data_IF_923329776823
#
_entry.id   IF_923329776823
#
_cell.length_a   1.000
_cell.length_b   1.000
_cell.length_c   1.000
_cell.angle_alpha   90.00
_cell.angle_beta   90.00
_cell.angle_gamma   90.00
#
_symmetry.space_group_name_H-M   'P 1'
#
loop_
_entity.id
_entity.type
_entity.pdbx_description
1 polymer ?
#
# COMPACT_ATOMS: atom_id res chain seq x y z
N UNK A 1 8.83 -12.36 2.46
CA UNK A 1 8.27 -12.08 1.27
C UNK A 1 9.79 -11.49 0.34
N UNK A 2 9.75 -12.35 -1.17
CA UNK A 2 10.81 -11.99 -1.61
C UNK A 2 11.07 -10.80 -2.19
N UNK A 3 12.38 -10.27 -2.61
CA UNK A 3 12.68 -8.88 -3.63
C UNK A 3 11.42 -9.43 -4.50
N UNK A 4 11.41 -10.21 -5.30
CA UNK A 4 10.05 -10.37 -6.56
C UNK A 4 8.77 -9.30 -5.82
N UNK A 5 8.06 -10.00 -4.96
CA UNK A 5 7.19 -9.62 -4.72
C UNK A 5 7.35 -8.12 -4.61
N UNK A 6 8.62 -7.67 -3.56
CA UNK A 6 8.48 -6.46 -3.00
C UNK A 6 7.93 -4.94 -3.94
N UNK A 7 9.16 -5.66 -5.45
CA UNK A 7 8.84 -4.78 -6.77
C UNK A 7 8.02 -5.05 -7.52
N UNK A 8 7.21 -6.39 -7.29
CA UNK A 8 5.92 -6.39 -7.96
C UNK A 8 4.87 -5.45 -7.24
N UNK A 9 5.01 -5.42 -5.94
CA UNK A 9 3.95 -4.39 -5.22
C UNK A 9 4.47 -2.89 -5.37
N UNK A 10 5.47 -2.64 -5.18
CA UNK A 10 6.06 -1.33 -5.56
C UNK A 10 5.42 -0.73 -7.28
N UNK A 11 5.60 -1.70 -8.31
CA UNK A 11 4.60 -1.40 -9.56
C UNK A 11 4.03 -1.00 -9.47
N UNK A 12 2.98 -1.78 -8.32
CA UNK A 12 1.25 -1.45 -8.37
C UNK A 12 1.50 -0.28 -7.65
N UNK A 13 2.24 0.25 -6.70
CA UNK A 13 2.04 1.13 -6.05
C UNK A 13 2.10 2.29 -6.92
N UNK A 14 2.96 2.50 -7.35
CA UNK A 14 3.62 3.52 -9.06
C UNK A 14 2.66 3.76 -10.03
N UNK A 15 2.22 2.59 -10.19
CA UNK A 15 1.19 2.59 -11.44
C UNK A 15 -0.40 3.27 -11.17
N UNK A 16 -0.27 3.16 -9.57
CA UNK A 16 -2.06 3.79 -9.06
C UNK A 16 -1.43 5.25 -8.98
N UNK A 17 -0.56 5.42 -8.48
CA UNK A 17 0.59 6.79 -8.59
C UNK A 17 -0.27 7.38 -9.53
N UNK A 18 0.66 7.07 -10.71
CA UNK A 18 0.62 7.38 -12.21
C UNK A 18 -0.52 7.43 -12.87
N UNK A 19 -1.77 6.41 -12.49
CA UNK A 19 -3.14 6.21 -12.77
C UNK A 19 -4.25 7.61 -11.78
N UNK A 20 -4.05 8.29 -10.82
CA UNK A 20 -4.08 8.95 -9.72
C UNK A 20 -3.74 10.28 -10.51
N UNK A 21 -2.52 10.47 -11.10
CA UNK A 21 -1.71 11.86 -11.31
C UNK A 21 -2.71 12.10 -12.53
N UNK A 22 -2.44 11.45 -13.44
CA UNK A 22 -3.19 11.56 -14.90
C UNK A 22 -4.45 11.79 -14.77
N UNK A 23 -5.55 11.90 -13.63
CA UNK A 23 -6.82 12.17 -13.39
C UNK A 23 -7.41 11.41 -14.62
N UNK A 24 -7.25 10.44 -15.17
CA UNK A 24 -8.21 9.08 -15.86
C UNK A 24 -8.73 8.73 -15.11
N UNK A 25 -10.31 8.82 -15.60
CA UNK A 25 -11.81 7.94 -14.80
C UNK A 25 -11.49 6.82 -16.07
N UNK A 26 -10.79 5.25 -15.34
CA UNK A 26 -10.76 4.07 -16.12
C UNK A 26 -11.24 3.31 -15.01
N UNK A 27 -12.01 2.05 -15.72
CA UNK A 27 -11.87 0.73 -14.77
C UNK A 27 -10.55 0.60 -14.29
N UNK A 28 -9.62 0.80 -15.07
CA UNK A 28 -8.19 0.26 -14.25
C UNK A 28 -7.71 1.30 -13.71
N UNK A 29 -7.89 2.44 -13.24
CA UNK A 29 -7.71 2.44 -11.88
C UNK A 29 -8.67 2.59 -10.69
N UNK A 30 -9.74 2.23 -11.02
CA UNK A 30 -10.27 1.97 -9.95
C UNK A 30 -10.01 0.21 -9.63
N UNK A 31 -10.08 -1.10 -10.18
CA UNK A 31 -9.05 -2.01 -9.68
C UNK A 31 -7.72 -1.94 -9.33
N UNK A 32 -7.09 -0.76 -9.90
CA UNK A 32 -5.73 -0.93 -9.28
C UNK A 32 -5.74 -0.01 -7.88
N UNK A 33 -6.32 0.95 -7.81
CA UNK A 33 -6.75 1.25 -6.21
C UNK A 33 -6.78 0.08 -5.24
N UNK A 34 -7.80 -0.39 -5.47
CA UNK A 34 -8.55 -1.81 -4.72
C UNK A 34 -7.31 -2.54 -4.44
N UNK A 35 -6.47 -3.15 -5.57
CA UNK A 35 -5.37 -4.17 -5.22
C UNK A 35 -4.54 -3.38 -4.26
N UNK A 36 -4.48 -1.63 -4.58
CA UNK A 36 -3.60 -1.02 -3.66
C UNK A 36 -4.04 -1.47 -2.49
N UNK A 37 -5.06 -0.67 -1.97
CA UNK A 37 -5.21 -0.39 -0.60
C UNK A 37 -5.83 -2.02 0.08
N UNK A 38 -5.68 -2.96 -0.71
CA UNK A 38 -5.70 -3.93 -0.11
C UNK A 38 -5.01 -4.77 0.44
N UNK A 39 -3.88 -5.08 -0.76
CA UNK A 39 -2.57 -5.95 -0.64
C UNK A 39 -1.13 -4.86 -0.15
N UNK A 40 -1.14 -3.50 -0.27
CA UNK A 40 -0.13 -2.42 0.09
C UNK A 40 0.34 -2.62 1.04
N UNK A 41 -0.21 -1.85 1.84
CA UNK A 41 -0.25 -1.30 2.57
C UNK A 41 0.32 -2.01 3.90
N UNK A 42 -0.27 -3.10 4.45
CA UNK A 42 0.13 -4.09 5.31
C UNK A 42 0.87 -5.19 4.28
N UNK A 43 1.23 -5.49 3.21
CA UNK A 43 2.64 -6.12 2.98
C UNK A 43 3.81 -5.34 3.22
N UNK A 44 4.01 -4.00 2.73
CA UNK A 44 5.14 -2.95 3.13
C UNK A 44 5.08 -3.38 4.64
N UNK A 45 4.29 -2.94 5.33
CA UNK A 45 4.72 -2.63 6.77
C UNK A 45 5.18 -4.24 7.32
N UNK A 46 4.38 -5.50 6.55
CA UNK A 46 4.95 -6.70 7.08
C UNK A 46 6.10 -7.56 7.06
N UNK A 47 6.55 -7.03 5.82
CA UNK A 47 8.11 -7.19 4.58
C UNK A 47 9.18 -6.58 6.06
N UNK A 48 8.81 -5.76 7.02
CA UNK A 48 10.14 -5.70 7.85
C UNK A 48 10.02 -6.50 9.46
N UNK A 49 8.62 -6.79 9.82
CA UNK A 49 8.39 -8.20 10.31
C UNK A 49 8.96 -9.31 10.38
N UNK A 50 9.13 -9.52 9.15
CA UNK A 50 9.71 -11.18 8.87
C UNK A 50 8.46 -12.33 9.33
N UNK A 51 7.65 -12.51 9.38
CA UNK A 51 6.95 -13.94 10.03
C UNK A 51 7.58 -14.95 9.78
N UNK A 52 7.55 -16.16 10.19
CA UNK A 52 8.01 -17.57 10.17
C UNK A 52 7.20 -18.31 8.98
N UNK A 53 5.47 -18.08 9.16
CA UNK A 53 4.80 -18.47 8.43
C UNK A 53 4.19 -17.93 7.53
N UNK A 54 4.10 -18.17 5.91
CA UNK A 54 3.48 -18.05 5.00
C UNK A 54 2.27 -17.37 5.32
N UNK A 55 1.15 -17.94 5.67
CA UNK A 55 -0.28 -17.90 5.87
C UNK A 55 -0.31 -16.80 6.86
N UNK A 56 0.14 -16.77 7.92
CA UNK A 56 0.29 -15.46 9.18
C UNK A 56 0.93 -13.85 8.40
N UNK A 57 1.42 -14.80 7.67
CA UNK A 57 2.40 -13.25 7.12
C UNK A 57 0.99 -12.63 6.45
N UNK A 58 0.18 -13.38 5.49
CA UNK A 58 -0.64 -12.81 4.34
C UNK A 58 -2.03 -12.26 4.96
N UNK A 59 -2.25 -13.00 6.03
CA UNK A 59 -3.50 -12.44 7.10
C UNK A 59 -3.14 -11.07 7.77
N UNK A 60 -1.93 -11.16 8.67
CA UNK A 60 -1.52 -9.67 8.98
C UNK A 60 -1.29 -9.04 7.80
N UNK A 61 -1.05 -9.09 6.70
CA UNK A 61 -0.92 -8.10 5.33
C UNK A 61 -2.08 -7.40 5.57
N UNK A 62 -3.32 -8.33 5.11
CA UNK A 62 -4.90 -8.27 4.97
C UNK A 62 -5.35 -7.01 5.85
N UNK A 63 -4.95 -7.69 7.16
CA UNK A 63 -5.41 -7.57 8.58
C UNK A 63 -4.90 -5.78 8.67
N UNK A 64 -3.63 -5.48 8.42
CA UNK A 64 -2.81 -4.22 8.71
C UNK A 64 -3.33 -3.19 7.33
N UNK A 65 -3.37 -3.66 6.42
CA UNK A 65 -3.96 -2.64 5.37
C UNK A 65 -5.33 -2.74 5.56
N UNK A 66 -6.33 -3.28 5.96
CA UNK A 66 -7.75 -2.79 6.25
C UNK A 66 -7.12 -1.44 7.59
N UNK A 67 -6.48 -1.92 8.61
CA UNK A 67 -6.57 -1.51 9.63
C UNK A 67 -5.88 0.43 9.34
N UNK A 68 -5.47 0.27 8.47
CA UNK A 68 -4.44 1.37 8.01
C UNK A 68 -5.34 1.89 7.15
N UNK A 69 -6.37 1.52 6.23
CA UNK A 69 -7.47 2.15 5.44
C UNK A 69 -8.62 3.13 6.10
N UNK A 70 -9.64 2.46 7.77
CA UNK A 70 -10.08 3.03 8.52
C UNK A 70 -9.27 3.95 9.15
N UNK A 71 -7.89 3.88 9.70
CA UNK A 71 -6.99 5.06 9.85
C UNK A 71 -7.62 6.55 9.25
N UNK A 72 -6.74 6.08 8.01
CA UNK A 72 -6.92 7.47 7.11
C UNK A 72 -7.68 7.64 6.87
N UNK A 73 -9.50 7.01 6.88
CA UNK A 73 -10.70 7.08 6.58
C UNK A 73 -11.10 8.09 7.79
N UNK A 74 -10.70 7.77 9.31
CA UNK A 74 -11.01 8.24 10.36
C UNK A 74 -10.13 9.85 10.28
N UNK A 75 -9.10 9.61 10.24
CA UNK A 75 -8.31 10.94 9.94
C UNK A 75 -8.98 11.81 8.96
N UNK A 76 -9.31 11.74 7.88
CA UNK A 76 -10.20 12.46 6.96
C UNK A 76 -11.54 13.08 7.38
N UNK A 77 -11.88 12.17 8.06
CA UNK A 77 -13.43 12.86 8.94
C UNK A 77 -12.79 13.77 10.47
N UNK A 78 -11.92 13.43 10.86
CA UNK A 78 -11.70 14.96 11.77
C UNK A 78 -10.78 15.64 11.18
N UNK A 79 -10.01 15.81 10.59
CA UNK A 79 -8.85 16.61 9.79
C UNK A 79 -9.43 17.49 8.37
N UNK A 80 -10.85 16.98 8.32
CA UNK A 80 -11.53 17.59 7.06
C UNK A 80 -11.31 16.78 5.90
N UNK A 81 -12.22 16.98 4.91
CA UNK A 81 -12.25 15.68 3.60
C UNK A 81 -11.40 16.17 2.44
N UNK A 82 -10.16 15.64 3.14
CA UNK A 82 -8.79 14.95 1.70
C UNK A 82 -8.20 13.87 1.49
N UNK A 83 -8.93 13.53 0.42
CA UNK A 83 -9.19 12.27 -0.31
C UNK A 83 -7.88 12.37 -1.02
N UNK A 84 -7.23 13.36 -1.48
CA UNK A 84 -5.89 13.30 -2.34
C UNK A 84 -4.95 13.30 -1.53
N UNK A 85 -4.79 14.24 -0.83
CA UNK A 85 -3.87 14.00 0.45
C UNK A 85 -3.44 12.78 1.39
N UNK A 86 -4.85 12.19 1.83
CA UNK A 86 -4.98 11.03 2.53
C UNK A 86 -4.17 9.70 1.67
N UNK A 87 -4.45 9.29 0.29
CA UNK A 87 -4.29 8.56 -0.33
C UNK A 87 -2.75 8.48 -0.72
N UNK A 88 -2.32 9.87 -1.29
CA UNK A 88 -0.96 10.25 -1.72
C UNK A 88 -0.38 9.94 -0.59
N UNK A 89 -0.09 10.37 1.03
CA UNK A 89 0.63 10.10 2.12
C UNK A 89 0.02 8.35 2.08
N UNK A 90 -0.83 7.80 2.23
CA UNK A 90 -0.24 6.22 1.86
C UNK A 90 0.40 5.44 0.59
N UNK A 91 0.55 6.13 -0.17
CA UNK A 91 1.36 5.93 -1.35
C UNK A 91 2.79 6.09 -1.27
N UNK A 92 3.07 7.49 -0.38
CA UNK A 92 4.41 7.38 -0.63
C UNK A 92 5.09 6.55 0.53
N UNK A 93 4.26 6.30 1.95
CA UNK A 93 4.79 5.19 2.93
C UNK A 93 4.70 4.13 2.88
N UNK A 94 4.03 3.78 1.97
CA UNK A 94 4.38 2.31 1.08
C UNK A 94 5.21 2.14 0.46
N UNK A 95 5.20 3.00 -1.05
CA UNK A 95 6.58 2.90 -1.32
C UNK A 95 7.82 2.83 -0.58
N UNK A 96 7.88 3.95 0.15
CA UNK A 96 9.55 4.14 1.02
C UNK A 96 9.29 2.88 1.82
N UNK A 97 8.44 2.09 2.47
CA UNK A 97 8.78 0.80 2.97
C UNK A 97 9.32 0.03 2.16
N UNK A 98 8.78 -0.26 0.74
CA UNK A 98 8.59 -1.58 -0.38
C UNK A 98 10.31 -1.48 -0.09
N UNK A 99 10.43 0.29 -1.05
CA UNK A 99 11.88 0.58 -1.29
C UNK A 99 12.83 0.35 0.00
N UNK A 100 12.54 0.42 1.25
CA UNK A 100 13.81 0.21 2.20
C UNK A 100 13.87 -1.50 2.22
N UNK A 101 12.61 -2.08 1.88
CA UNK A 101 12.90 -3.47 1.61
C UNK A 101 13.85 -4.22 0.86
N UNK A 102 13.66 -3.45 -0.52
CA UNK A 102 14.11 -3.85 -1.58
C UNK A 102 16.38 -3.41 -1.44
N UNK A 103 16.17 -2.57 -0.57
CA UNK A 103 17.50 -1.93 -0.52
C UNK A 103 18.12 -2.49 0.70
N UNK A 104 17.47 -3.17 1.50
CA UNK A 104 18.25 -4.00 3.23
C UNK A 104 19.38 -5.32 2.74
N UNK A 105 20.27 -5.26 3.41
CA UNK A 105 21.04 -6.60 2.69
C UNK A 105 20.45 -7.55 3.96
N UNK A 106 19.96 -8.93 3.40
CA UNK A 106 19.39 -9.80 3.47
C UNK A 106 20.28 -10.55 4.56
#
# INVERSE_FOLDING_TARGET
MTRFHAAALLVVTLTVAALAASNVDSKARMVSTILFFLLVPGSAAVALARPAWTSVTWSIAIGISVAADVLVAQAMLLLGWHPVWAFGALLTVSAGLLTVHLVRPV
#
